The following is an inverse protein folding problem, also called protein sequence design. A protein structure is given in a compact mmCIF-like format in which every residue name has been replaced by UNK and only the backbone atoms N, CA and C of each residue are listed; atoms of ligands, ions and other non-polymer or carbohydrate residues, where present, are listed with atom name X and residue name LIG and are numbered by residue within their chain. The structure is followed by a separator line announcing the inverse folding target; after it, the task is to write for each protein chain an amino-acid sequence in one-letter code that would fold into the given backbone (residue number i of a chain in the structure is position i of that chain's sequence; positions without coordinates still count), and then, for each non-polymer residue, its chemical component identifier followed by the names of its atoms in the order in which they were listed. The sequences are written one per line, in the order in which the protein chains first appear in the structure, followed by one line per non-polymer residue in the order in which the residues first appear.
data_IF_013674666003
#
_entry.id   IF_013674666003
#
_cell.length_a   1.000
_cell.length_b   1.000
_cell.length_c   1.000
_cell.angle_alpha   90.00
_cell.angle_beta   90.00
_cell.angle_gamma   90.00
#
_symmetry.space_group_name_H-M   'P 1'
#
loop_
_entity.id
_entity.type
_entity.pdbx_description
1 polymer ?
2 non-polymer ?
3 water ?
#
# COMPACT_ATOMS: atom_id res chain seq x y z
N UNK A 5 16.43 -9.21 -11.20
CA UNK A 5 15.28 -8.24 -11.29
C UNK A 5 14.64 -8.25 -12.68
N UNK A 6 13.37 -8.63 -12.72
CA UNK A 6 12.63 -8.72 -13.98
C UNK A 6 11.43 -7.77 -13.94
N UNK A 7 11.36 -6.83 -14.87
CA UNK A 7 10.25 -5.90 -14.85
C UNK A 7 9.77 -5.48 -16.23
N UNK A 8 8.50 -5.08 -16.35
CA UNK A 8 7.96 -4.62 -17.62
C UNK A 8 7.76 -3.10 -17.59
N UNK A 9 8.46 -2.44 -16.66
CA UNK A 9 8.45 -0.99 -16.47
C UNK A 9 9.95 -0.69 -16.44
N UNK A 10 10.41 0.30 -17.19
CA UNK A 10 11.86 0.53 -17.25
C UNK A 10 12.48 1.74 -16.55
N UNK A 11 11.65 2.57 -15.93
CA UNK A 11 12.12 3.75 -15.22
C UNK A 11 12.84 3.29 -13.94
N UNK A 12 14.07 3.76 -13.75
CA UNK A 12 14.84 3.43 -12.56
C UNK A 12 15.30 4.77 -11.97
N UNK A 13 14.90 5.06 -10.74
CA UNK A 13 15.27 6.31 -10.08
C UNK A 13 16.24 5.99 -8.95
N UNK A 14 17.39 6.66 -8.93
CA UNK A 14 18.40 6.38 -7.91
C UNK A 14 18.39 7.22 -6.65
N UNK A 15 17.77 8.40 -6.70
CA UNK A 15 17.71 9.27 -5.53
C UNK A 15 16.27 9.68 -5.22
N UNK A 16 15.91 9.69 -3.94
CA UNK A 16 14.56 10.11 -3.58
C UNK A 16 14.33 11.53 -4.05
N UNK A 17 15.41 12.30 -4.20
CA UNK A 17 15.34 13.69 -4.67
C UNK A 17 14.77 13.72 -6.07
N UNK A 18 15.02 12.65 -6.82
CA UNK A 18 14.58 12.58 -8.21
C UNK A 18 13.14 12.12 -8.41
N UNK A 19 12.50 11.61 -7.36
CA UNK A 19 11.12 11.14 -7.50
C UNK A 19 10.08 12.26 -7.46
N UNK A 20 10.54 13.51 -7.34
CA UNK A 20 9.63 14.67 -7.28
C UNK A 20 8.58 14.60 -6.17
N UNK A 21 8.99 14.09 -5.01
CA UNK A 21 8.10 13.95 -3.87
C UNK A 21 7.85 15.28 -3.19
N UNK A 22 6.73 15.38 -2.48
CA UNK A 22 6.39 16.57 -1.73
C UNK A 22 7.57 16.77 -0.79
N UNK A 23 7.99 18.02 -0.57
CA UNK A 23 9.13 18.26 0.30
C UNK A 23 8.90 17.85 1.75
N UNK A 24 7.68 18.03 2.24
CA UNK A 24 7.38 17.64 3.61
C UNK A 24 7.50 16.14 3.75
N UNK A 25 7.18 15.43 2.66
CA UNK A 25 7.29 13.98 2.65
C UNK A 25 8.78 13.66 2.61
N UNK A 26 9.48 14.28 1.66
CA UNK A 26 10.91 14.05 1.49
C UNK A 26 11.64 14.27 2.81
N UNK A 27 11.23 15.30 3.54
CA UNK A 27 11.81 15.60 4.83
C UNK A 27 11.66 14.37 5.73
N UNK A 28 10.45 13.81 5.75
CA UNK A 28 10.19 12.63 6.57
C UNK A 28 10.99 11.41 6.16
N UNK A 29 11.17 11.21 4.85
CA UNK A 29 11.93 10.08 4.33
C UNK A 29 13.35 10.12 4.89
N UNK A 30 14.05 11.22 4.60
CA UNK A 30 15.43 11.42 5.06
C UNK A 30 15.46 11.44 6.58
N UNK A 31 14.42 12.01 7.17
CA UNK A 31 14.34 12.07 8.62
C UNK A 31 14.20 10.69 9.23
N UNK A 32 13.68 9.75 8.46
CA UNK A 32 13.49 8.40 8.98
C UNK A 32 14.76 7.57 8.94
N UNK A 33 15.69 7.96 8.09
CA UNK A 33 16.94 7.22 7.97
C UNK A 33 17.10 6.61 6.59
N UNK A 34 16.15 6.90 5.71
CA UNK A 34 16.17 6.41 4.34
C UNK A 34 17.13 7.29 3.57
N UNK A 35 18.29 6.75 3.23
CA UNK A 35 19.30 7.51 2.50
C UNK A 35 19.25 7.28 0.99
N UNK A 36 19.40 6.02 0.60
CA UNK A 36 19.41 5.62 -0.80
C UNK A 36 18.28 4.65 -1.09
N UNK A 37 17.54 4.89 -2.19
CA UNK A 37 16.45 3.95 -2.49
C UNK A 37 17.00 2.56 -2.79
N UNK A 38 16.34 1.53 -2.29
CA UNK A 38 16.77 0.16 -2.53
C UNK A 38 16.38 -0.26 -3.94
N UNK A 39 16.86 -1.43 -4.36
CA UNK A 39 16.56 -1.96 -5.68
C UNK A 39 15.07 -1.83 -6.00
N UNK A 40 14.23 -2.30 -5.08
CA UNK A 40 12.78 -2.27 -5.22
C UNK A 40 12.18 -0.87 -5.27
N UNK A 41 12.62 0.00 -4.35
CA UNK A 41 12.11 1.38 -4.30
C UNK A 41 12.60 2.17 -5.52
N UNK A 42 13.70 1.72 -6.09
CA UNK A 42 14.27 2.36 -7.28
C UNK A 42 13.36 2.16 -8.47
N UNK A 43 12.55 1.11 -8.41
CA UNK A 43 11.68 0.78 -9.52
C UNK A 43 10.18 0.84 -9.29
N UNK A 44 9.75 0.57 -8.06
CA UNK A 44 8.32 0.52 -7.75
C UNK A 44 7.61 1.76 -7.24
N UNK A 45 8.32 2.67 -6.59
CA UNK A 45 7.64 3.85 -6.08
C UNK A 45 6.97 4.67 -7.18
N UNK A 46 7.74 5.00 -8.22
CA UNK A 46 7.21 5.81 -9.31
C UNK A 46 5.93 5.28 -9.98
N UNK A 47 5.93 4.00 -10.41
CA UNK A 47 4.71 3.49 -11.05
C UNK A 47 3.49 3.53 -10.13
N UNK A 48 3.70 3.32 -8.83
CA UNK A 48 2.60 3.38 -7.88
C UNK A 48 2.08 4.83 -7.84
N UNK A 49 2.98 5.80 -7.75
CA UNK A 49 2.56 7.20 -7.73
C UNK A 49 1.78 7.54 -9.02
N UNK A 50 2.25 7.01 -10.15
CA UNK A 50 1.62 7.27 -11.43
C UNK A 50 0.27 6.62 -11.64
N UNK A 51 -0.17 5.81 -10.68
CA UNK A 51 -1.49 5.21 -10.79
C UNK A 51 -1.63 3.82 -11.35
N UNK A 52 -0.52 3.19 -11.71
CA UNK A 52 -0.56 1.84 -12.25
C UNK A 52 -0.90 0.82 -11.18
N UNK A 53 -1.55 -0.26 -11.58
CA UNK A 53 -1.82 -1.36 -10.67
C UNK A 53 -0.41 -1.94 -10.64
N UNK A 54 0.06 -2.37 -9.48
CA UNK A 54 1.43 -2.88 -9.40
C UNK A 54 1.56 -4.21 -8.68
N UNK A 55 2.25 -5.14 -9.32
CA UNK A 55 2.52 -6.45 -8.75
C UNK A 55 4.03 -6.49 -8.51
N UNK A 56 4.42 -6.74 -7.27
CA UNK A 56 5.83 -6.78 -6.93
C UNK A 56 6.20 -7.96 -6.04
N UNK A 57 7.06 -8.84 -6.55
CA UNK A 57 7.50 -9.96 -5.74
C UNK A 57 8.77 -9.48 -5.05
N UNK A 58 8.68 -9.23 -3.75
CA UNK A 58 9.82 -8.74 -3.02
C UNK A 58 9.98 -9.43 -1.68
N UNK A 59 11.20 -9.87 -1.41
CA UNK A 59 11.50 -10.54 -0.16
C UNK A 59 11.44 -9.51 0.95
N UNK A 60 11.18 -9.96 2.17
CA UNK A 60 11.11 -9.05 3.31
C UNK A 60 12.48 -8.43 3.56
N UNK A 61 12.48 -7.24 4.16
CA UNK A 61 13.74 -6.57 4.44
C UNK A 61 14.35 -5.88 3.23
N UNK A 62 13.66 -5.90 2.10
CA UNK A 62 14.18 -5.26 0.89
C UNK A 62 13.62 -3.85 0.70
N UNK A 63 12.88 -3.38 1.71
CA UNK A 63 12.29 -2.06 1.65
C UNK A 63 10.88 -2.00 1.07
N UNK A 64 10.08 -3.04 1.30
CA UNK A 64 8.70 -3.09 0.80
C UNK A 64 7.81 -2.04 1.46
N UNK A 65 7.83 -2.00 2.78
CA UNK A 65 7.00 -1.05 3.50
C UNK A 65 7.23 0.38 3.05
N UNK A 66 8.50 0.76 2.92
CA UNK A 66 8.84 2.11 2.49
C UNK A 66 8.34 2.41 1.09
N UNK A 67 8.39 1.40 0.22
CA UNK A 67 7.94 1.56 -1.16
C UNK A 67 6.47 2.00 -1.26
N UNK A 68 5.56 1.23 -0.67
CA UNK A 68 4.17 1.61 -0.76
C UNK A 68 3.77 2.72 0.20
N UNK A 69 4.53 2.90 1.28
CA UNK A 69 4.22 3.95 2.25
C UNK A 69 4.52 5.32 1.66
N UNK A 70 5.68 5.45 1.03
CA UNK A 70 6.08 6.71 0.40
C UNK A 70 5.15 7.05 -0.76
N UNK A 71 4.85 6.07 -1.61
CA UNK A 71 3.96 6.30 -2.75
C UNK A 71 2.56 6.65 -2.29
N UNK A 72 2.06 5.97 -1.26
CA UNK A 72 0.72 6.28 -0.77
C UNK A 72 0.65 7.69 -0.18
N UNK A 73 1.67 8.08 0.58
CA UNK A 73 1.69 9.40 1.21
C UNK A 73 1.75 10.51 0.17
N UNK A 74 2.46 10.27 -0.92
CA UNK A 74 2.56 11.25 -2.00
C UNK A 74 1.20 11.44 -2.70
N UNK A 75 0.37 10.41 -2.65
CA UNK A 75 -0.93 10.44 -3.30
C UNK A 75 -2.10 10.91 -2.44
N UNK A 76 -1.85 11.15 -1.16
CA UNK A 76 -2.93 11.60 -0.29
C UNK A 76 -3.31 13.07 -0.53
N UNK A 77 -4.61 13.35 -0.59
CA UNK A 77 -5.11 14.72 -0.74
C UNK A 77 -5.39 15.06 0.71
N UNK A 78 -4.45 15.72 1.38
CA UNK A 78 -4.61 16.04 2.80
C UNK A 78 -5.80 16.92 3.14
N UNK A 79 -6.45 17.50 2.13
CA UNK A 79 -7.61 18.32 2.41
C UNK A 79 -8.78 17.39 2.73
N UNK A 80 -8.85 16.25 2.02
CA UNK A 80 -9.90 15.24 2.22
C UNK A 80 -9.67 14.38 3.48
N UNK A 81 -10.56 14.55 4.45
CA UNK A 81 -10.49 13.85 5.72
C UNK A 81 -11.34 12.57 5.77
N UNK A 82 -10.93 11.60 4.96
CA UNK A 82 -11.60 10.30 4.85
C UNK A 82 -10.58 9.32 4.28
N UNK A 83 -10.84 8.01 4.42
CA UNK A 83 -9.92 6.98 3.91
C UNK A 83 -9.63 7.11 2.42
N UNK A 84 -8.34 7.17 2.06
CA UNK A 84 -7.94 7.27 0.66
C UNK A 84 -7.07 6.09 0.28
N UNK A 85 -6.40 5.51 1.27
CA UNK A 85 -5.55 4.34 1.07
C UNK A 85 -5.85 3.29 2.14
N UNK A 86 -6.08 2.07 1.69
CA UNK A 86 -6.38 0.96 2.58
C UNK A 86 -5.22 -0.01 2.44
N UNK A 87 -4.58 -0.33 3.56
CA UNK A 87 -3.45 -1.24 3.56
C UNK A 87 -3.82 -2.47 4.38
N UNK A 88 -3.67 -3.64 3.78
CA UNK A 88 -3.98 -4.92 4.41
C UNK A 88 -2.71 -5.74 4.69
N UNK A 89 -2.55 -6.19 5.93
CA UNK A 89 -1.40 -7.01 6.32
C UNK A 89 -1.94 -8.31 6.91
N UNK A 90 -1.17 -9.40 6.83
CA UNK A 90 -1.62 -10.69 7.36
C UNK A 90 -1.76 -10.79 8.89
N UNK A 91 -0.99 -9.99 9.63
CA UNK A 91 -1.04 -10.03 11.09
C UNK A 91 -1.15 -8.66 11.72
N UNK A 92 -1.52 -8.63 12.99
CA UNK A 92 -1.67 -7.39 13.74
C UNK A 92 -0.32 -6.75 14.02
N UNK A 93 0.74 -7.56 14.04
CA UNK A 93 2.09 -7.05 14.29
C UNK A 93 2.60 -6.32 13.05
N UNK A 94 2.40 -6.95 11.91
CA UNK A 94 2.82 -6.35 10.66
C UNK A 94 2.07 -5.03 10.51
N UNK A 95 0.75 -5.09 10.68
CA UNK A 95 -0.11 -3.92 10.57
C UNK A 95 0.35 -2.77 11.46
N UNK A 96 0.72 -3.12 12.68
CA UNK A 96 1.18 -2.14 13.65
C UNK A 96 2.47 -1.52 13.16
N UNK A 97 3.35 -2.37 12.63
CA UNK A 97 4.62 -1.89 12.12
C UNK A 97 4.43 -0.93 10.96
N UNK A 98 3.54 -1.28 10.03
CA UNK A 98 3.28 -0.42 8.88
C UNK A 98 2.76 0.94 9.35
N UNK A 99 1.99 0.95 10.43
CA UNK A 99 1.45 2.19 10.96
C UNK A 99 2.60 3.03 11.51
N UNK A 100 3.56 2.37 12.16
CA UNK A 100 4.73 3.04 12.74
C UNK A 100 5.49 3.79 11.66
N UNK A 101 5.81 3.08 10.58
CA UNK A 101 6.55 3.64 9.46
C UNK A 101 5.82 4.79 8.78
N UNK A 102 4.54 4.57 8.45
CA UNK A 102 3.72 5.59 7.79
C UNK A 102 3.67 6.88 8.61
N UNK A 103 3.51 6.75 9.92
CA UNK A 103 3.46 7.92 10.77
C UNK A 103 4.80 8.64 10.81
N UNK A 104 5.89 7.88 10.83
CA UNK A 104 7.21 8.48 10.85
C UNK A 104 7.46 9.26 9.56
N UNK A 105 7.08 8.68 8.43
CA UNK A 105 7.29 9.34 7.14
C UNK A 105 6.43 10.58 7.01
N UNK A 106 5.25 10.52 7.63
CA UNK A 106 4.28 11.62 7.58
C UNK A 106 4.50 12.65 8.69
N UNK A 107 5.62 12.54 9.40
CA UNK A 107 5.92 13.44 10.50
C UNK A 107 5.75 14.92 10.20
N UNK A 108 6.13 15.34 9.01
CA UNK A 108 6.00 16.74 8.66
C UNK A 108 4.75 16.99 7.84
N UNK A 109 3.80 16.07 7.90
CA UNK A 109 2.57 16.23 7.15
C UNK A 109 1.37 16.16 8.09
N UNK A 110 0.22 16.60 7.61
CA UNK A 110 -0.98 16.57 8.42
C UNK A 110 -1.83 15.41 7.90
N UNK A 111 -1.42 14.20 8.25
CA UNK A 111 -2.10 12.99 7.81
C UNK A 111 -2.48 12.10 8.99
N UNK A 112 -3.70 11.60 8.95
CA UNK A 112 -4.20 10.74 10.01
C UNK A 112 -4.18 9.27 9.56
N UNK A 113 -3.43 8.45 10.29
CA UNK A 113 -3.28 7.01 10.03
C UNK A 113 -3.91 6.22 11.17
N UNK A 114 -4.80 5.29 10.85
CA UNK A 114 -5.43 4.51 11.89
C UNK A 114 -5.30 3.03 11.62
N UNK A 115 -5.06 2.24 12.66
CA UNK A 115 -4.94 0.80 12.50
C UNK A 115 -6.23 0.08 12.92
N UNK A 116 -6.66 -0.90 12.12
CA UNK A 116 -7.85 -1.70 12.38
C UNK A 116 -7.42 -3.07 12.86
N UNK A 117 -7.30 -3.21 14.18
CA UNK A 117 -6.88 -4.46 14.78
C UNK A 117 -7.80 -4.85 15.95
N UNK A 118 -8.27 -3.96 16.66
N UNK A 128 -12.78 7.49 15.16
CA UNK A 128 -11.30 7.37 14.88
C UNK A 128 -11.03 6.94 13.45
N UNK A 129 -11.80 5.96 12.98
CA UNK A 129 -11.69 5.44 11.63
C UNK A 129 -12.39 6.33 10.60
N UNK A 130 -13.38 7.10 11.04
CA UNK A 130 -14.15 7.92 10.11
C UNK A 130 -13.44 9.00 9.29
N UNK A 131 -12.41 9.63 9.85
CA UNK A 131 -11.68 10.65 9.10
C UNK A 131 -10.18 10.35 8.97
N UNK A 132 -9.82 9.08 9.10
CA UNK A 132 -8.42 8.68 8.96
C UNK A 132 -8.21 8.65 7.46
N UNK A 133 -7.08 9.17 6.99
CA UNK A 133 -6.81 9.18 5.56
C UNK A 133 -6.16 7.89 5.09
N UNK A 134 -5.45 7.24 6.01
CA UNK A 134 -4.81 5.97 5.71
C UNK A 134 -5.31 5.00 6.76
N UNK A 135 -5.80 3.85 6.31
CA UNK A 135 -6.29 2.83 7.22
C UNK A 135 -5.47 1.55 7.01
N UNK A 136 -4.92 1.03 8.11
CA UNK A 136 -4.11 -0.18 8.04
C UNK A 136 -4.77 -1.25 8.90
N UNK A 137 -4.78 -2.49 8.44
CA UNK A 137 -5.40 -3.53 9.24
C UNK A 137 -5.38 -4.93 8.66
N UNK A 138 -5.97 -5.86 9.41
CA UNK A 138 -6.04 -7.23 8.97
C UNK A 138 -7.36 -7.38 8.22
N UNK A 139 -7.41 -8.28 7.24
CA UNK A 139 -8.60 -8.53 6.42
C UNK A 139 -9.92 -8.69 7.17
N UNK A 140 -9.92 -9.53 8.20
CA UNK A 140 -11.13 -9.76 8.97
C UNK A 140 -11.65 -8.52 9.66
N UNK A 141 -10.78 -7.85 10.40
CA UNK A 141 -11.15 -6.64 11.11
C UNK A 141 -11.64 -5.56 10.15
N UNK A 142 -10.89 -5.34 9.07
CA UNK A 142 -11.27 -4.32 8.11
C UNK A 142 -12.62 -4.61 7.48
N UNK A 143 -12.83 -5.86 7.08
CA UNK A 143 -14.09 -6.24 6.45
C UNK A 143 -15.26 -6.01 7.40
N UNK A 144 -15.05 -6.36 8.66
CA UNK A 144 -16.08 -6.21 9.69
C UNK A 144 -16.43 -4.73 9.91
N UNK A 145 -15.42 -3.87 9.89
CA UNK A 145 -15.66 -2.44 10.08
C UNK A 145 -16.34 -1.85 8.88
N UNK A 146 -16.13 -2.43 7.71
CA UNK A 146 -16.78 -1.92 6.51
C UNK A 146 -18.25 -2.34 6.57
N UNK A 147 -18.49 -3.57 6.99
CA UNK A 147 -19.85 -4.08 7.10
C UNK A 147 -20.66 -3.27 8.11
N UNK A 148 -20.06 -2.91 9.24
CA UNK A 148 -20.77 -2.12 10.23
C UNK A 148 -20.64 -0.64 9.96
N UNK A 149 -20.17 -0.32 8.75
CA UNK A 149 -20.00 1.06 8.30
C UNK A 149 -19.28 1.98 9.26
N UNK A 150 -18.14 1.52 9.77
CA UNK A 150 -17.32 2.29 10.69
C UNK A 150 -16.51 3.32 9.91
N UNK A 151 -16.43 3.09 8.60
CA UNK A 151 -15.73 4.01 7.70
C UNK A 151 -16.21 3.81 6.27
N UNK A 152 -16.30 4.92 5.53
CA UNK A 152 -16.76 4.89 4.15
C UNK A 152 -15.62 4.48 3.22
N UNK A 153 -15.96 3.89 2.09
CA UNK A 153 -14.94 3.45 1.16
C UNK A 153 -14.98 4.20 -0.17
N UNK A 154 -15.86 5.20 -0.27
CA UNK A 154 -16.02 5.94 -1.52
C UNK A 154 -14.85 6.82 -1.94
N UNK A 155 -14.01 7.21 -0.98
CA UNK A 155 -12.85 8.04 -1.30
C UNK A 155 -11.56 7.22 -1.44
N UNK A 156 -11.65 5.91 -1.27
CA UNK A 156 -10.47 5.06 -1.36
C UNK A 156 -9.91 5.01 -2.77
N UNK A 157 -8.67 5.46 -2.94
CA UNK A 157 -8.04 5.48 -4.25
C UNK A 157 -6.94 4.44 -4.41
N UNK A 158 -6.46 3.90 -3.29
CA UNK A 158 -5.40 2.89 -3.31
C UNK A 158 -5.71 1.71 -2.40
N UNK A 159 -5.50 0.51 -2.91
CA UNK A 159 -5.73 -0.72 -2.14
C UNK A 159 -4.43 -1.52 -2.16
N UNK A 160 -3.72 -1.53 -1.02
CA UNK A 160 -2.44 -2.23 -0.89
C UNK A 160 -2.52 -3.52 -0.10
N UNK A 161 -2.06 -4.61 -0.70
CA UNK A 161 -2.05 -5.93 -0.06
C UNK A 161 -0.60 -6.31 0.22
N UNK A 162 -0.18 -6.13 1.46
CA UNK A 162 1.18 -6.47 1.82
C UNK A 162 1.25 -7.95 2.20
N UNK A 163 2.22 -8.66 1.62
CA UNK A 163 2.42 -10.08 1.87
C UNK A 163 1.17 -10.83 1.46
N UNK A 164 0.79 -10.68 0.20
CA UNK A 164 -0.41 -11.32 -0.33
C UNK A 164 -0.38 -12.84 -0.18
N UNK A 165 0.77 -13.46 -0.46
CA UNK A 165 0.88 -14.91 -0.35
C UNK A 165 0.56 -15.38 1.06
N UNK A 166 0.94 -14.58 2.06
CA UNK A 166 0.68 -14.90 3.47
C UNK A 166 -0.82 -14.87 3.75
N UNK A 167 -1.46 -13.78 3.33
CA UNK A 167 -2.89 -13.58 3.54
C UNK A 167 -3.81 -14.59 2.87
N UNK A 168 -3.54 -14.91 1.61
CA UNK A 168 -4.38 -15.86 0.91
C UNK A 168 -4.23 -17.27 1.46
N UNK A 169 -3.10 -17.54 2.10
CA UNK A 169 -2.85 -18.87 2.66
C UNK A 169 -3.46 -19.01 4.05
N UNK A 170 -3.81 -17.89 4.67
CA UNK A 170 -4.40 -17.91 6.00
C UNK A 170 -5.91 -17.84 5.95
N UNK A 171 -6.47 -18.18 4.80
CA UNK A 171 -7.92 -18.18 4.66
C UNK A 171 -8.61 -16.84 4.49
N UNK A 172 -7.85 -15.79 4.24
CA UNK A 172 -8.46 -14.48 4.06
C UNK A 172 -8.94 -14.26 2.63
N UNK A 173 -8.63 -15.19 1.74
CA UNK A 173 -9.01 -15.03 0.34
C UNK A 173 -10.41 -14.49 0.11
N UNK A 174 -11.40 -15.09 0.76
CA UNK A 174 -12.79 -14.66 0.58
C UNK A 174 -13.05 -13.25 1.09
N UNK A 175 -12.52 -12.91 2.26
CA UNK A 175 -12.71 -11.57 2.81
C UNK A 175 -12.13 -10.54 1.83
N UNK A 176 -10.96 -10.84 1.30
CA UNK A 176 -10.30 -9.93 0.37
C UNK A 176 -11.11 -9.74 -0.90
N UNK A 177 -11.65 -10.82 -1.45
CA UNK A 177 -12.45 -10.74 -2.67
C UNK A 177 -13.65 -9.85 -2.42
N UNK A 178 -14.21 -9.96 -1.23
CA UNK A 178 -15.38 -9.17 -0.86
C UNK A 178 -15.04 -7.70 -0.66
N UNK A 179 -13.90 -7.44 -0.04
CA UNK A 179 -13.50 -6.06 0.16
C UNK A 179 -13.35 -5.44 -1.23
N UNK A 180 -12.66 -6.14 -2.13
CA UNK A 180 -12.46 -5.66 -3.50
C UNK A 180 -13.76 -5.14 -4.11
N UNK A 181 -14.79 -5.98 -4.08
CA UNK A 181 -16.09 -5.62 -4.65
C UNK A 181 -16.72 -4.38 -3.98
N UNK A 182 -16.43 -4.18 -2.69
CA UNK A 182 -16.97 -3.05 -1.95
C UNK A 182 -16.24 -1.73 -2.20
N UNK A 183 -15.11 -1.79 -2.89
CA UNK A 183 -14.33 -0.59 -3.17
C UNK A 183 -14.67 -0.01 -4.53
N UNK A 184 -14.41 1.29 -4.72
CA UNK A 184 -14.70 1.92 -6.01
C UNK A 184 -14.10 1.09 -7.13
N UNK A 185 -14.80 0.98 -8.26
CA UNK A 185 -14.30 0.20 -9.39
C UNK A 185 -13.01 0.76 -9.97
N UNK A 186 -12.69 1.99 -9.58
CA UNK A 186 -11.49 2.65 -10.07
C UNK A 186 -10.29 2.63 -9.10
N UNK A 187 -10.34 1.78 -8.09
CA UNK A 187 -9.25 1.71 -7.12
C UNK A 187 -7.98 1.10 -7.68
N UNK A 188 -6.85 1.74 -7.39
CA UNK A 188 -5.56 1.24 -7.83
C UNK A 188 -5.20 0.09 -6.88
N UNK A 189 -4.69 -1.00 -7.43
CA UNK A 189 -4.34 -2.15 -6.61
C UNK A 189 -2.83 -2.39 -6.60
N UNK A 190 -2.27 -2.49 -5.40
CA UNK A 190 -0.86 -2.75 -5.24
C UNK A 190 -0.71 -4.01 -4.40
N UNK A 191 -0.11 -5.03 -5.00
CA UNK A 191 0.07 -6.29 -4.32
C UNK A 191 1.55 -6.63 -4.18
N UNK A 192 1.99 -6.89 -2.95
CA UNK A 192 3.37 -7.27 -2.68
C UNK A 192 3.39 -8.65 -2.07
N UNK A 193 4.23 -9.52 -2.62
CA UNK A 193 4.32 -10.89 -2.13
C UNK A 193 5.75 -11.38 -2.30
N UNK A 194 6.20 -12.22 -1.37
CA UNK A 194 7.55 -12.77 -1.46
C UNK A 194 7.54 -13.91 -2.48
N UNK A 195 6.51 -14.75 -2.41
CA UNK A 195 6.38 -15.88 -3.31
C UNK A 195 5.28 -15.59 -4.32
N UNK A 196 5.17 -16.44 -5.33
CA UNK A 196 4.15 -16.28 -6.36
C UNK A 196 3.21 -17.49 -6.50
N UNK A 197 2.56 -17.90 -5.40
CA UNK A 197 1.64 -19.05 -5.46
C UNK A 197 0.60 -18.84 -6.56
N UNK A 198 0.11 -19.93 -7.14
CA UNK A 198 -0.89 -19.81 -8.20
C UNK A 198 -2.05 -18.93 -7.74
N UNK A 199 -2.27 -18.93 -6.43
CA UNK A 199 -3.34 -18.15 -5.84
C UNK A 199 -3.09 -16.66 -5.98
N UNK A 200 -1.83 -16.26 -5.82
CA UNK A 200 -1.47 -14.86 -5.94
C UNK A 200 -1.69 -14.41 -7.38
N UNK A 201 -1.25 -15.22 -8.34
CA UNK A 201 -1.42 -14.86 -9.75
C UNK A 201 -2.90 -14.70 -10.08
N UNK A 202 -3.71 -15.50 -9.41
CA UNK A 202 -5.14 -15.48 -9.60
C UNK A 202 -5.75 -14.14 -9.21
N UNK A 203 -5.46 -13.66 -8.00
CA UNK A 203 -6.00 -12.38 -7.57
C UNK A 203 -5.53 -11.30 -8.53
N UNK A 204 -4.31 -11.47 -9.01
CA UNK A 204 -3.71 -10.52 -9.93
C UNK A 204 -4.45 -10.41 -11.25
N UNK A 205 -4.84 -11.55 -11.80
CA UNK A 205 -5.54 -11.54 -13.07
C UNK A 205 -6.98 -11.08 -12.89
N UNK A 206 -7.53 -11.28 -11.70
CA UNK A 206 -8.91 -10.89 -11.43
C UNK A 206 -9.15 -9.44 -11.02
N UNK A 207 -8.17 -8.80 -10.37
CA UNK A 207 -8.36 -7.42 -9.93
C UNK A 207 -7.42 -6.35 -10.48
N UNK A 208 -6.42 -6.76 -11.23
CA UNK A 208 -5.50 -5.81 -11.80
C UNK A 208 -5.72 -5.67 -13.30
N UNK A 209 -5.43 -4.48 -13.80
CA UNK A 209 -5.60 -4.16 -15.20
C UNK A 209 -4.25 -3.74 -15.77
N UNK A 210 -3.71 -4.59 -16.65
CA UNK A 210 -2.43 -4.34 -17.30
C UNK A 210 -1.45 -3.84 -16.26
N UNK A 211 -1.23 -4.64 -15.21
CA UNK A 211 -0.33 -4.26 -14.13
C UNK A 211 1.15 -4.14 -14.48
N UNK A 212 1.85 -3.33 -13.70
CA UNK A 212 3.28 -3.19 -13.84
C UNK A 212 3.76 -4.39 -13.03
N UNK A 213 4.71 -5.14 -13.58
CA UNK A 213 5.23 -6.33 -12.90
C UNK A 213 6.70 -6.12 -12.57
N UNK A 214 7.07 -6.34 -11.32
CA UNK A 214 8.46 -6.18 -10.90
C UNK A 214 8.81 -7.43 -10.12
N UNK A 215 9.58 -8.32 -10.74
CA UNK A 215 9.97 -9.57 -10.10
C UNK A 215 11.49 -9.70 -10.03
N UNK A 216 12.11 -9.96 -11.05
X LIG B 1 10.67 -4.52 4.41
X LIG B 1 9.51 -3.62 4.49
X LIG B 1 10.74 -5.12 3.06
X LIG B 1 10.52 -5.60 5.39
X LIG B 1 11.89 -3.74 4.67
#
# INVERSE_FOLDING_TARGET
EESQIQTNYDKVVYKFDDMELDENLLRGVFGYGFEEPSAIQQRAIMPIIEGHDVLAQAQSGTGKTGTFSIAALQRIDTSVKAPQALMLAPTRELALQIQKVVMALAFHMDIKVHACIGGTSFVEDAEGLRDAQIVVGTPGRVFDNIQRRRFRTDKIKMFILDEADEMLSSGFKEQIYQIFTLLPPTTQVVLLSATMPNDVLEVTTKFMRNPVRILVKKDELTLE
SO4 S O1 O2 O3 O4
#
